data_IF_557359146952
#
_entry.id   IF_557359146952
#
_cell.length_a   1.000
_cell.length_b   1.000
_cell.length_c   1.000
_cell.angle_alpha   90.00
_cell.angle_beta   90.00
_cell.angle_gamma   90.00
#
_symmetry.space_group_name_H-M   'P 1'
#
loop_
_entity.id
_entity.type
_entity.pdbx_description
1 polymer ?
#
# COMPACT_ATOMS: atom_id res chain seq x y z
N UNK A 1 10.21 17.63 11.22
CA UNK A 1 10.64 16.17 11.47
C UNK A 1 10.15 15.11 11.11
N UNK A 2 10.08 14.56 10.08
CA UNK A 2 9.37 13.15 9.12
C UNK A 2 9.53 12.37 10.58
N UNK A 3 9.10 11.58 11.28
CA UNK A 3 8.87 10.41 12.12
C UNK A 3 8.98 9.17 11.67
N UNK A 4 10.58 8.97 11.17
CA UNK A 4 10.61 7.75 10.79
C UNK A 4 10.00 6.57 11.55
N UNK A 5 9.38 5.82 11.94
CA UNK A 5 9.11 4.85 12.36
C UNK A 5 10.17 3.86 12.06
N UNK A 6 9.86 2.77 13.48
CA UNK A 6 10.58 1.92 13.44
C UNK A 6 10.65 1.19 12.10
N UNK A 7 12.05 0.26 12.08
CA UNK A 7 11.54 -0.84 10.48
C UNK A 7 10.37 -1.63 11.11
N UNK A 8 10.23 -1.71 11.99
CA UNK A 8 9.19 -3.29 12.52
C UNK A 8 7.88 -2.40 12.52
N UNK A 9 7.47 -1.19 12.85
CA UNK A 9 6.43 -0.20 12.98
C UNK A 9 5.54 -0.25 11.62
N UNK A 10 6.61 0.62 10.73
CA UNK A 10 6.24 0.45 9.41
C UNK A 10 5.88 -0.97 8.66
N UNK A 11 6.36 -1.60 8.82
CA UNK A 11 6.31 -3.28 8.60
C UNK A 11 4.90 -3.86 9.03
N UNK A 12 4.49 -3.33 10.42
CA UNK A 12 3.37 -3.79 11.15
C UNK A 12 2.49 -2.63 10.43
N UNK A 13 2.48 -1.54 9.77
CA UNK A 13 1.73 -0.89 8.55
C UNK A 13 1.64 -1.20 7.71
N UNK A 14 2.32 -1.69 6.91
CA UNK A 14 2.07 -2.35 5.67
C UNK A 14 1.33 -3.76 5.65
N UNK A 15 1.75 -4.33 6.61
CA UNK A 15 0.91 -5.74 7.04
C UNK A 15 -0.40 -5.47 7.43
N UNK A 16 -0.70 -4.30 8.16
CA UNK A 16 -2.46 -4.15 8.33
C UNK A 16 -2.93 -3.13 7.12
N UNK A 17 -2.22 -2.72 6.83
CA UNK A 17 -2.82 -1.94 5.29
C UNK A 17 -3.32 -3.19 4.17
N UNK A 18 -2.52 -3.88 4.07
CA UNK A 18 -2.35 -4.97 3.13
C UNK A 18 -4.18 -6.22 3.50
N UNK A 19 -3.47 -6.44 4.87
CA UNK A 19 -5.03 -7.22 5.40
C UNK A 19 -6.49 -6.14 5.54
N UNK A 20 -6.05 -5.13 5.63
CA UNK A 20 -7.37 -4.19 5.56
C UNK A 20 -8.06 -4.10 3.87
N UNK A 21 -6.81 -3.98 3.32
CA UNK A 21 -7.07 -4.00 1.56
C UNK A 21 -7.40 -5.58 1.03
N UNK A 22 -7.18 -5.97 1.60
CA UNK A 22 -7.63 -7.91 1.26
C UNK A 22 -8.93 -8.06 1.37
N UNK A 23 -9.09 -7.81 3.50
CA UNK A 23 -10.88 -8.16 3.66
C UNK A 23 -11.83 -7.08 2.95
N UNK A 24 -11.38 -5.81 2.73
CA UNK A 24 -11.84 -4.81 2.09
C UNK A 24 -12.55 -5.45 0.22
N UNK A 25 -11.55 -5.86 -0.28
CA UNK A 25 -11.57 -6.97 -1.67
C UNK A 25 -12.90 -8.01 -1.87
N UNK A 26 -12.75 -8.87 -0.38
CA UNK A 26 -13.29 -9.93 -0.08
C UNK A 26 -15.13 -9.20 0.32
N UNK A 27 -15.44 -8.10 0.66
CA UNK A 27 -16.62 -8.45 1.53
C UNK A 27 -17.17 -7.39 0.51
N UNK A 28 -16.78 -6.49 -0.34
CA UNK A 28 -17.00 -5.28 -1.97
C UNK A 28 -17.37 -6.61 -2.88
N UNK A 29 -17.46 -7.67 -2.30
CA UNK A 29 -18.01 -8.16 -3.12
C UNK A 29 -18.72 -8.35 -4.62
N UNK A 30 -17.93 -8.32 -5.60
CA UNK A 30 -17.84 -7.60 -7.25
C UNK A 30 -19.29 -8.00 -7.77
N UNK A 31 -19.88 -8.47 -7.76
CA UNK A 31 -21.50 -8.81 -7.76
C UNK A 31 -22.23 -7.70 -8.41
N UNK A 32 -22.12 -6.38 -7.45
CA UNK A 32 -22.49 -5.44 -7.88
C UNK A 32 -21.83 -3.94 -8.63
N UNK A 33 -22.39 -3.64 -9.58
CA UNK A 33 -21.95 -2.53 -10.42
C UNK A 33 -20.95 -1.35 -9.54
N UNK A 34 -20.21 -0.99 -9.58
CA UNK A 34 -19.67 0.53 -8.76
C UNK A 34 -21.04 1.48 -8.24
N UNK A 35 -21.85 1.97 -9.47
CA UNK A 35 -22.84 2.63 -8.98
C UNK A 35 -24.02 2.40 -8.23
N UNK A 36 -24.30 1.14 -7.41
CA UNK A 36 -25.00 0.57 -6.67
C UNK A 36 -24.06 0.45 -5.36
N UNK A 37 -22.93 1.02 -5.00
CA UNK A 37 -21.93 0.61 -4.20
C UNK A 37 -22.71 1.54 -2.81
N UNK A 38 -23.27 1.19 -1.95
CA UNK A 38 -23.58 2.20 -0.81
C UNK A 38 -22.69 2.72 -0.22
N UNK A 39 -20.92 2.18 -0.22
CA UNK A 39 -20.18 2.64 0.43
C UNK A 39 -19.47 4.16 -0.38
N UNK A 40 -19.77 4.39 -1.56
CA UNK A 40 -19.72 5.77 -2.00
C UNK A 40 -20.46 6.85 -1.92
N UNK A 41 -21.94 6.04 -1.71
CA UNK A 41 -22.76 6.91 -1.53
C UNK A 41 -22.74 7.40 0.33
N UNK A 42 -22.17 6.64 1.17
CA UNK A 42 -21.76 7.13 2.26
C UNK A 42 -20.39 7.82 2.50
N UNK A 43 -19.38 7.73 0.97
CA UNK A 43 -18.40 8.63 1.24
C UNK A 43 -18.16 10.28 1.03
N UNK A 44 -19.44 10.38 0.41
CA UNK A 44 -19.79 11.59 0.35
C UNK A 44 -19.48 13.21 1.51
N UNK A 45 -19.03 12.75 2.87
CA UNK A 45 -18.65 12.91 3.73
C UNK A 45 -17.46 13.17 3.31
N UNK A 46 -16.40 12.63 2.76
CA UNK A 46 -15.15 13.71 2.31
C UNK A 46 -15.47 14.79 1.70
N UNK A 47 -16.53 15.34 0.66
CA UNK A 47 -16.61 16.21 0.48
C UNK A 47 -16.79 17.34 1.03
N UNK A 48 -15.84 18.62 1.50
CA UNK A 48 -15.75 19.26 2.28
C UNK A 48 -17.37 20.60 2.10
N UNK A 49 -17.94 20.53 1.03
CA UNK A 49 -19.57 21.06 1.14
C UNK A 49 -20.41 20.01 1.48
N UNK A 50 -20.07 18.79 1.75
CA UNK A 50 -20.78 17.83 2.43
C UNK A 50 -20.95 18.03 3.67
N UNK A 51 -20.70 18.35 4.60
CA UNK A 51 -19.94 18.50 5.74
C UNK A 51 -20.73 18.32 6.56
N UNK A 52 -22.54 18.49 6.54
CA UNK A 52 -23.48 18.72 7.59
C UNK A 52 -24.10 16.99 7.73
N UNK A 53 -23.43 16.05 6.56
CA UNK A 53 -23.95 15.13 6.59
C UNK A 53 -23.54 13.35 7.60
N UNK A 54 -23.58 14.00 8.66
CA UNK A 54 -22.72 13.27 9.79
C UNK A 54 -23.24 11.72 9.82
N UNK A 55 -24.57 11.78 9.39
CA UNK A 55 -25.40 10.26 9.94
C UNK A 55 -23.83 9.40 8.59
N UNK A 56 -23.83 9.79 7.56
CA UNK A 56 -22.90 8.87 6.76
C UNK A 56 -21.20 8.77 7.25
N UNK A 57 -20.76 9.55 7.78
CA UNK A 57 -19.79 9.01 8.62
C UNK A 57 -19.69 8.27 9.61
N UNK A 58 -20.80 8.11 10.60
CA UNK A 58 -21.11 7.27 11.27
C UNK A 58 -21.29 5.97 10.36
N UNK A 59 -22.43 5.59 9.78
CA UNK A 59 -22.38 4.58 8.50
C UNK A 59 -20.98 4.47 8.11
N UNK A 60 -20.22 5.11 7.87
CA UNK A 60 -19.08 4.75 6.87
C UNK A 60 -18.11 4.04 7.95
N UNK A 61 -18.21 4.84 9.31
CA UNK A 61 -17.07 3.81 10.38
C UNK A 61 -17.63 2.78 10.77
N UNK A 62 -18.90 2.51 11.01
CA UNK A 62 -19.79 1.41 11.65
C UNK A 62 -19.96 -0.13 10.30
N UNK A 63 -19.83 0.58 8.98
CA UNK A 63 -19.14 -0.24 7.86
C UNK A 63 -17.91 -0.82 8.22
N UNK A 64 -17.06 0.25 8.21
CA UNK A 64 -15.30 0.05 8.18
C UNK A 64 -15.48 -1.17 9.72
N UNK A 65 -16.14 -0.58 10.44
CA UNK A 65 -15.80 -1.84 11.93
C UNK A 65 -16.42 -2.96 11.21
N UNK A 66 -17.66 -3.12 10.79
CA UNK A 66 -17.93 -4.54 10.79
C UNK A 66 -16.74 -5.27 9.69
N UNK A 67 -16.11 -4.69 8.85
CA UNK A 67 -15.11 -5.36 7.73
C UNK A 67 -13.80 -5.81 9.12
N UNK A 68 -13.74 -5.17 9.95
CA UNK A 68 -12.37 -5.51 10.55
C UNK A 68 -12.82 -5.69 11.77
N UNK A 69 -13.13 -7.15 12.71
CA UNK A 69 -13.59 -7.25 13.85
C UNK A 69 -12.73 -6.75 14.81
N UNK A 70 -11.28 -6.30 14.35
CA UNK A 70 -10.01 -5.84 15.52
C UNK A 70 -10.35 -4.32 15.86
N UNK A 71 -11.58 -3.79 15.63
CA UNK A 71 -11.77 -2.09 16.18
C UNK A 71 -12.75 -1.70 15.57
N UNK A 72 -13.72 -1.00 16.11
CA UNK A 72 -13.42 -0.30 17.31
C UNK A 72 -15.03 -0.64 18.38
N UNK A 73 -14.79 -0.70 19.21
CA UNK A 73 -16.18 -1.02 20.98
C UNK A 73 -16.89 0.61 20.60
N UNK A 74 -18.04 0.80 20.90
CA UNK A 74 -19.36 1.54 20.79
C UNK A 74 -18.40 2.78 21.66
N UNK A 75 -17.58 2.97 22.32
CA UNK A 75 -16.60 4.09 22.93
C UNK A 75 -15.79 5.16 21.92
N UNK A 76 -15.49 4.28 20.70
CA UNK A 76 -14.58 5.06 19.89
C UNK A 76 -15.60 5.66 18.90
N UNK A 77 -16.53 5.53 18.83
CA UNK A 77 -17.86 5.81 17.96
C UNK A 77 -18.30 6.77 18.47
N UNK A 78 -18.73 6.97 19.66
CA UNK A 78 -18.82 8.43 20.42
C UNK A 78 -17.36 9.70 20.63
N UNK A 79 -16.55 9.04 20.84
CA UNK A 79 -15.36 10.30 20.66
C UNK A 79 -15.01 10.39 19.50
N UNK A 80 -15.55 9.74 18.46
CA UNK A 80 -15.30 10.01 16.72
C UNK A 80 -16.35 10.95 16.30
N UNK A 81 -17.42 10.82 16.95
CA UNK A 81 -18.53 12.12 16.68
C UNK A 81 -18.16 13.47 17.27
N UNK A 82 -17.15 13.12 18.59
CA UNK A 82 -16.99 14.65 19.23
C UNK A 82 -16.02 14.93 18.46
N UNK A 83 -14.59 14.43 18.04
CA UNK A 83 -14.01 15.12 17.04
C UNK A 83 -14.32 15.72 15.90
N UNK A 84 -15.22 14.88 15.32
CA UNK A 84 -15.89 15.46 13.91
C UNK A 84 -17.04 16.77 14.30
N UNK A 85 -17.55 16.63 15.57
CA UNK A 85 -18.39 17.80 15.96
C UNK A 85 -17.46 19.27 16.00
N UNK A 86 -16.58 19.05 16.86
CA UNK A 86 -15.42 19.85 17.28
C UNK A 86 -14.81 20.78 15.52
N UNK A 87 -14.90 19.06 14.98
CA UNK A 87 -13.43 19.79 13.65
C UNK A 87 -14.69 20.81 12.83
N UNK A 88 -15.93 20.06 12.30
CA UNK A 88 -17.57 20.87 11.88
C UNK A 88 -16.71 22.57 12.68
N UNK A 89 -17.13 22.71 13.71
CA UNK A 89 -17.63 23.81 14.84
C UNK A 89 -15.83 25.34 14.22
N UNK A 90 -14.73 24.16 14.23
CA UNK A 90 -13.69 24.94 14.62
C UNK A 90 -13.61 25.67 12.32
N UNK A 91 -14.40 25.27 11.71
CA UNK A 91 -14.01 25.55 10.29
C UNK A 91 -14.61 25.96 9.43
N UNK A 92 -15.00 27.57 9.33
CA UNK A 92 -15.81 28.14 8.54
C UNK A 92 -15.51 28.33 6.96
N UNK A 93 -14.16 27.95 6.71
CA UNK A 93 -14.06 27.99 5.40
C UNK A 93 -13.42 26.94 4.37
N UNK A 94 -14.40 26.01 4.21
CA UNK A 94 -14.35 24.62 3.48
C UNK A 94 -14.04 24.83 2.43
N UNK A 95 -15.19 25.76 1.76
CA UNK A 95 -15.51 25.95 0.16
C UNK A 95 -14.32 26.37 -0.76
N UNK A 96 -13.15 26.64 -0.17
CA UNK A 96 -12.15 27.09 -1.01
C UNK A 96 -11.28 26.12 -1.62
N UNK A 97 -11.15 24.90 -0.96
CA UNK A 97 -10.17 24.31 -1.62
C UNK A 97 -10.11 23.36 -2.00
N UNK A 98 -9.63 23.44 -3.42
CA UNK A 98 -9.85 23.08 -4.90
C UNK A 98 -9.73 21.56 -4.86
N UNK A 99 -8.93 20.88 -3.96
CA UNK A 99 -9.17 19.13 -3.86
C UNK A 99 -9.33 18.93 -2.47
N UNK A 100 -10.46 17.63 -2.55
CA UNK A 100 -10.44 16.88 -1.35
C UNK A 100 -9.08 16.33 -0.68
N UNK A 101 -8.26 16.36 -0.98
CA UNK A 101 -6.47 15.79 -0.80
C UNK A 101 -5.96 16.77 -0.26
N UNK A 102 -5.83 17.98 -0.35
CA UNK A 102 -5.34 19.22 -0.47
C UNK A 102 -6.16 19.27 1.14
N UNK A 103 -7.55 19.37 0.79
CA UNK A 103 -8.12 19.55 2.48
C UNK A 103 -7.92 18.59 3.09
N UNK A 104 -8.23 17.60 3.18
CA UNK A 104 -7.81 16.98 4.27
C UNK A 104 -6.49 16.91 5.20
N UNK A 105 -5.53 16.92 3.91
CA UNK A 105 -4.18 17.17 4.79
C UNK A 105 -3.98 18.85 5.51
N UNK A 106 -4.54 19.45 5.07
CA UNK A 106 -4.64 20.46 6.68
C UNK A 106 -5.22 20.42 7.43
N UNK A 107 -6.40 19.47 7.54
CA UNK A 107 -7.07 19.08 8.65
C UNK A 107 -5.92 18.53 9.58
N UNK A 108 -4.93 17.50 9.23
CA UNK A 108 -4.11 16.34 9.50
C UNK A 108 -3.26 17.24 9.54
N UNK A 109 -3.35 18.55 9.70
CA UNK A 109 -2.12 19.05 10.07
C UNK A 109 -2.17 19.86 11.45
N UNK A 110 -3.61 19.73 11.85
CA UNK A 110 -3.76 20.59 12.59
C UNK A 110 -3.08 19.67 13.83
N UNK A 111 -2.40 20.87 15.05
CA UNK A 111 -2.34 20.27 16.15
C UNK A 111 -2.55 20.97 17.79
N UNK A 112 -2.54 20.13 18.83
CA UNK A 112 -3.00 20.88 19.97
C UNK A 112 -1.76 21.49 20.63
N UNK A 113 -1.82 22.50 21.36
CA UNK A 113 -1.02 23.22 21.87
C UNK A 113 0.15 22.14 22.41
N UNK A 114 -0.26 20.95 23.02
CA UNK A 114 1.40 20.31 22.99
C UNK A 114 1.69 19.40 21.79
N UNK A 115 1.63 19.78 20.32
CA UNK A 115 2.16 18.89 19.25
C UNK A 115 1.37 18.05 19.08
N UNK A 116 0.72 17.28 19.09
CA UNK A 116 -0.13 16.39 19.65
C UNK A 116 -1.47 16.18 18.06
N UNK A 117 -1.20 15.15 17.34
CA UNK A 117 -2.70 15.47 16.30
C UNK A 117 -3.86 15.50 16.84
N UNK A 118 -4.61 16.92 16.39
CA UNK A 118 -5.63 17.68 16.86
C UNK A 118 -6.89 16.53 16.92
N UNK A 119 -7.17 15.88 15.54
CA UNK A 119 -8.29 15.06 15.64
C UNK A 119 -7.94 13.70 14.89
N UNK A 120 -7.21 12.99 15.65
CA UNK A 120 -6.40 11.88 15.47
C UNK A 120 -7.77 10.71 15.27
N UNK A 121 -8.57 10.24 15.60
CA UNK A 121 -9.91 9.59 15.23
C UNK A 121 -9.95 9.70 13.45
N UNK A 122 -10.47 10.71 13.83
CA UNK A 122 -11.30 11.46 12.08
C UNK A 122 -9.94 11.50 11.34
N UNK A 123 -8.35 11.35 11.64
CA UNK A 123 -7.57 11.23 10.66
C UNK A 123 -7.56 10.06 10.19
N UNK A 124 -7.01 8.94 11.11
CA UNK A 124 -7.22 7.45 11.06
C UNK A 124 -8.46 7.12 9.94
N UNK A 125 -9.28 7.65 10.44
CA UNK A 125 -10.89 7.50 9.30
C UNK A 125 -10.78 7.69 7.66
N UNK A 126 -10.45 9.24 7.78
CA UNK A 126 -10.38 9.23 6.43
C UNK A 126 -8.69 8.84 5.73
N UNK A 127 -7.79 8.53 6.19
CA UNK A 127 -6.83 8.36 5.60
C UNK A 127 -7.55 6.82 4.98
N UNK A 128 -7.72 5.67 5.71
CA UNK A 128 -8.44 4.84 5.57
C UNK A 128 -9.46 4.16 4.63
N UNK A 129 -10.23 5.32 4.54
CA UNK A 129 -11.16 5.61 3.41
C UNK A 129 -10.39 6.25 1.83
N UNK A 130 -10.12 7.65 2.12
CA UNK A 130 -8.68 7.96 0.43
C UNK A 130 -8.11 6.70 0.19
N UNK A 131 -7.43 5.68 1.39
CA UNK A 131 -6.65 4.82 0.91
C UNK A 131 -7.52 3.51 -0.35
N UNK A 132 -8.88 3.83 0.13
CA UNK A 132 -9.73 2.94 -0.98
C UNK A 132 -9.60 2.48 -2.21
N UNK A 133 -8.55 1.89 -3.11
CA UNK A 133 -8.93 1.75 -4.86
C UNK A 133 -10.20 2.41 -5.33
N UNK A 134 -10.42 3.15 -6.01
CA UNK A 134 -11.21 3.62 -6.75
C UNK A 134 -11.25 2.78 -7.92
N UNK A 135 -10.99 2.03 -8.66
CA UNK A 135 -11.27 1.43 -9.22
C UNK A 135 -9.99 0.65 -9.77
N UNK A 136 -10.13 -0.50 -10.67
CA UNK A 136 -9.16 -1.42 -11.09
C UNK A 136 -7.89 -0.69 -12.28
N UNK A 137 -8.37 0.48 -12.40
CA UNK A 137 -7.54 1.08 -13.98
C UNK A 137 -6.07 1.19 -13.28
N UNK A 138 -5.58 1.15 -12.33
CA UNK A 138 -3.86 1.08 -11.99
C UNK A 138 -3.37 0.25 -11.96
N UNK A 139 -4.41 -1.16 -11.21
CA UNK A 139 -4.12 -2.57 -11.46
C UNK A 139 -3.68 -3.14 -12.75
N UNK A 140 -4.45 -2.46 -13.63
CA UNK A 140 -4.88 -3.41 -14.88
C UNK A 140 -3.78 -2.36 -15.82
N UNK A 141 -3.46 -1.28 -15.56
CA UNK A 141 -2.08 -0.72 -16.36
C UNK A 141 -1.03 -1.00 -15.89
N UNK A 142 -1.14 -1.69 -14.04
CA UNK A 142 0.01 -2.57 -13.71
C UNK A 142 0.29 -4.38 -14.61
N UNK A 143 -1.07 -4.79 -14.72
CA UNK A 143 -0.92 -5.86 -15.83
C UNK A 143 -0.74 -5.90 -17.20
N UNK A 144 -0.90 -4.47 -17.95
CA UNK A 144 -0.67 -4.23 -19.41
C UNK A 144 0.71 -4.03 -19.19
N UNK A 145 1.11 -3.21 -18.56
CA UNK A 145 3.08 -3.16 -18.40
C UNK A 145 3.84 -4.28 -18.41
N UNK A 146 3.12 -5.58 -17.52
CA UNK A 146 3.84 -6.95 -17.43
C UNK A 146 3.26 -7.84 -18.73
N UNK A 147 2.24 -7.65 -19.51
CA UNK A 147 1.95 -8.35 -20.63
C UNK A 147 3.54 -8.64 -20.82
N UNK A 148 4.42 -7.80 -21.34
CA UNK A 148 5.59 -8.48 -22.15
C UNK A 148 6.49 -9.15 -21.57
N UNK A 149 6.43 -9.31 -19.99
CA UNK A 149 7.35 -9.90 -19.58
C UNK A 149 6.68 -11.21 -19.11
N UNK A 150 5.58 -11.25 -19.45
CA UNK A 150 4.81 -12.83 -18.93
C UNK A 150 4.70 -13.36 -20.19
N UNK A 151 5.03 -13.04 -21.63
CA UNK A 151 3.86 -13.25 -22.80
C UNK A 151 5.71 -13.55 -23.76
N UNK A 152 7.03 -13.03 -23.02
CA UNK A 152 7.97 -12.86 -23.75
C UNK A 152 8.53 -14.55 -23.62
N UNK A 153 9.75 -15.23 -24.31
CA UNK A 153 10.10 -16.65 -24.17
C UNK A 153 10.98 -16.82 -22.45
N UNK A 154 10.80 -15.77 -21.83
CA UNK A 154 11.41 -15.86 -20.12
C UNK A 154 10.11 -15.83 -19.55
N UNK A 155 9.39 -16.88 -19.39
CA UNK A 155 8.45 -16.54 -17.90
C UNK A 155 9.35 -17.01 -16.80
N UNK A 156 9.36 -15.72 -16.28
CA UNK A 156 9.91 -14.95 -14.99
C UNK A 156 9.17 -16.11 -14.22
N UNK A 157 9.54 -16.37 -12.74
CA UNK A 157 8.44 -16.66 -11.98
C UNK A 157 8.16 -15.69 -11.20
N UNK A 158 6.87 -15.74 -10.51
CA UNK A 158 5.87 -14.79 -9.90
C UNK A 158 6.45 -14.05 -9.03
N UNK A 159 7.85 -14.63 -8.18
CA UNK A 159 8.62 -13.98 -7.32
C UNK A 159 9.44 -13.07 -7.80
N UNK A 160 10.02 -13.44 -9.07
CA UNK A 160 11.31 -12.33 -9.75
C UNK A 160 10.47 -11.12 -10.25
N UNK A 161 9.07 -11.65 -11.06
CA UNK A 161 7.96 -11.02 -11.45
C UNK A 161 7.53 -9.74 -10.37
N UNK A 162 7.29 -10.07 -9.29
CA UNK A 162 6.66 -9.22 -8.23
C UNK A 162 7.58 -8.42 -7.73
N UNK A 163 9.31 -8.82 -7.71
CA UNK A 163 10.47 -8.20 -7.37
C UNK A 163 10.65 -7.22 -8.09
N UNK A 164 10.73 -7.21 -9.69
CA UNK A 164 10.81 -6.70 -10.80
C UNK A 164 9.79 -5.31 -10.52
N UNK A 165 8.69 -5.56 -10.31
CA UNK A 165 7.95 -4.18 -9.99
C UNK A 165 7.77 -3.48 -9.21
N UNK A 166 8.26 -4.36 -7.68
CA UNK A 166 8.30 -3.44 -6.91
C UNK A 166 9.72 -2.42 -6.67
N UNK A 167 10.32 -2.59 -7.78
CA UNK A 167 11.94 -2.04 -7.99
C UNK A 167 11.56 -0.86 -8.55
N UNK A 168 10.69 -0.77 -9.57
CA UNK A 168 10.16 -0.20 -10.84
C UNK A 168 9.04 0.91 -9.90
N UNK A 169 8.58 0.30 -9.06
CA UNK A 169 7.82 1.20 -8.69
C UNK A 169 8.46 2.32 -7.65
N UNK A 170 9.13 2.00 -6.90
CA UNK A 170 10.48 2.21 -6.03
C UNK A 170 11.37 3.24 -6.90
N UNK A 171 11.69 3.10 -8.31
CA UNK A 171 12.18 3.60 -8.43
C UNK A 171 11.73 5.03 -9.41
N UNK A 172 10.33 4.62 -9.93
CA UNK A 172 9.29 6.11 -9.97
C UNK A 172 9.34 7.22 -9.02
N UNK A 173 9.23 6.60 -8.02
CA UNK A 173 9.36 7.68 -6.80
C UNK A 173 10.59 8.46 -7.03
N UNK A 174 11.46 8.55 -7.35
CA UNK A 174 12.97 9.34 -8.17
C UNK A 174 12.51 9.66 -8.70
N UNK A 175 11.95 9.98 -9.99
CA UNK A 175 11.75 9.95 -11.63
C UNK A 175 12.31 9.41 -12.50
N UNK A 176 12.65 7.92 -12.11
CA UNK A 176 13.40 7.00 -12.78
C UNK A 176 15.18 7.09 -12.71
N UNK A 177 15.23 7.95 -12.38
CA UNK A 177 16.51 8.32 -11.84
C UNK A 177 17.41 7.71 -10.80
N UNK A 178 18.28 6.94 -11.30
CA UNK A 178 18.63 6.02 -10.45
C UNK A 178 20.02 6.48 -9.21
N UNK A 179 20.41 7.71 -9.56
CA UNK A 179 21.47 8.53 -9.07
C UNK A 179 20.48 9.49 -7.80
N UNK A 180 19.39 10.02 -7.85
CA UNK A 180 18.64 9.82 -6.77
C UNK A 180 18.38 9.02 -5.47
N UNK A 181 18.76 8.61 -5.82
CA UNK A 181 18.42 6.49 -4.84
C UNK A 181 19.37 6.96 -3.81
N UNK A 182 18.79 7.18 -2.70
CA UNK A 182 19.83 7.23 -1.50
C UNK A 182 20.47 5.97 -1.46
N UNK A 183 21.69 5.55 -1.38
CA UNK A 183 22.43 4.49 -0.82
C UNK A 183 22.27 4.19 0.69
N UNK A 184 21.49 3.61 1.49
CA UNK A 184 21.18 2.89 2.67
C UNK A 184 22.01 1.62 2.95
N UNK A 185 22.63 1.71 3.81
CA UNK A 185 23.87 0.34 4.50
C UNK A 185 22.37 -0.85 4.11
N UNK A 186 21.19 -1.04 4.39
CA UNK A 186 20.37 -1.99 4.40
C UNK A 186 20.25 -2.41 2.97
N UNK A 187 20.51 -1.07 1.76
CA UNK A 187 20.82 -1.69 0.25
C UNK A 187 21.66 -2.21 0.10
N UNK A 188 22.77 -1.76 0.53
CA UNK A 188 24.18 -2.47 0.67
C UNK A 188 24.24 -3.90 1.10
N UNK A 189 23.81 -4.14 2.17
CA UNK A 189 23.75 -5.25 2.67
C UNK A 189 22.94 -6.59 1.88
N UNK A 190 22.02 -5.99 1.82
CA UNK A 190 20.90 -6.58 0.59
C UNK A 190 21.83 -6.93 -0.66
N UNK A 191 22.66 -5.83 -1.44
CA UNK A 191 23.14 -6.71 -2.31
C UNK A 191 24.90 -7.42 -2.66
N UNK A 192 24.86 -7.09 -1.15
CA UNK A 192 26.15 -7.99 -1.05
C UNK A 192 25.87 -9.45 -0.82
N UNK A 193 24.65 -9.36 0.25
CA UNK A 193 23.95 -10.67 0.04
C UNK A 193 23.34 -11.62 -1.34
N UNK A 194 22.56 -10.85 -1.50
CA UNK A 194 22.02 -11.44 -3.04
C UNK A 194 23.40 -11.82 -4.25
N UNK A 195 24.46 -11.11 -3.92
CA UNK A 195 25.53 -11.07 -4.65
C UNK A 195 26.48 -12.43 -4.13
N UNK A 196 26.46 -12.58 -2.96
CA UNK A 196 26.85 -14.06 -2.29
C UNK A 196 26.05 -15.52 -2.42
N UNK A 197 25.27 -15.58 -2.63
CA UNK A 197 24.18 -16.47 -2.75
C UNK A 197 24.23 -16.37 -5.26
N UNK A 198 24.24 -15.19 -5.62
CA UNK A 198 24.49 -15.86 -6.73
C UNK A 198 26.27 -16.22 -7.07
N UNK A 199 26.84 -15.96 -6.78
CA UNK A 199 27.99 -16.85 -6.65
C UNK A 199 28.27 -17.78 -6.31
N UNK A 200 27.82 -18.60 -5.01
CA UNK A 200 27.43 -19.83 -4.55
C UNK A 200 26.49 -20.74 -5.66
N UNK A 201 26.03 -20.23 -6.34
CA UNK A 201 25.01 -20.81 -7.07
C UNK A 201 25.78 -20.88 -8.51
N UNK A 202 26.48 -19.96 -9.20
CA UNK A 202 27.45 -20.21 -10.37
C UNK A 202 28.51 -21.26 -9.77
N UNK A 203 29.05 -21.30 -8.67
CA UNK A 203 30.06 -22.49 -8.21
C UNK A 203 29.55 -23.59 -8.16
N UNK A 204 28.23 -23.75 -7.59
CA UNK A 204 27.90 -25.18 -8.04
C UNK A 204 26.81 -25.67 -9.43
N UNK A 205 26.76 -24.42 -9.92
CA UNK A 205 26.36 -25.16 -11.57
C UNK A 205 27.67 -25.09 -12.26
N UNK A 206 28.61 -24.32 -11.89
CA UNK A 206 30.60 -24.97 -12.91
C UNK A 206 30.70 -26.29 -11.91
N UNK A 207 30.75 -26.66 -10.87
CA UNK A 207 31.24 -27.95 -10.07
C UNK A 207 30.14 -29.05 -11.15
N UNK A 208 28.98 -28.67 -10.96
CA UNK A 208 27.70 -29.90 -11.15
C UNK A 208 28.57 -30.37 -13.03
N UNK A 209 28.97 -29.19 -13.44
CA UNK A 209 28.90 -29.43 -15.29
C UNK A 209 30.10 -30.07 -14.82
N UNK A 210 31.50 -29.69 -14.32
CA UNK A 210 32.55 -30.70 -14.03
C UNK A 210 32.40 -32.19 -13.95
N UNK A 211 31.34 -32.40 -12.89
CA UNK A 211 31.44 -33.53 -12.50
C UNK A 211 30.89 -34.22 -13.80
N UNK A 212 30.04 -33.68 -15.03
CA UNK A 212 29.15 -34.17 -16.10
C UNK A 212 30.36 -34.87 -16.75
N UNK A 213 30.85 -33.57 -17.12
CA UNK A 213 32.23 -33.59 -18.14
C UNK A 213 32.95 -34.77 -17.80
N UNK A 214 33.44 -35.19 -17.00
CA UNK A 214 34.18 -36.56 -16.04
C UNK A 214 33.56 -37.43 -16.03
N UNK A 215 32.20 -37.59 -16.21
CA UNK A 215 31.38 -38.83 -16.52
C UNK A 215 31.44 -39.04 -17.75
N UNK A 216 30.78 -38.16 -18.62
CA UNK A 216 30.92 -38.40 -19.85
C UNK A 216 32.13 -39.11 -20.51
N UNK A 217 33.18 -38.98 -20.08
CA UNK A 217 34.72 -38.47 -20.61
C UNK A 217 34.89 -40.09 -19.78
N UNK A 218 34.21 -40.88 -19.06
CA UNK A 218 34.14 -41.91 -18.27
C UNK A 218 33.59 -43.12 -18.74
N UNK A 219 32.86 -42.84 -19.80
CA UNK A 219 31.85 -43.73 -21.01
C UNK A 219 32.42 -43.93 -21.86
N UNK A 220 33.43 -44.75 -21.82
CA UNK A 220 33.99 -45.03 -23.57
C UNK A 220 32.95 -45.68 -24.43
N UNK A 221 33.25 -45.12 -25.67
CA UNK A 221 32.02 -45.52 -26.75
C UNK A 221 32.29 -46.82 -27.12
N UNK A 222 31.77 -47.93 -26.87
CA UNK A 222 31.51 -48.82 -27.56
C UNK A 222 31.36 -48.93 -28.93
N UNK A 223 32.35 -49.66 -29.24
CA UNK A 223 32.28 -49.42 -31.24
C UNK A 223 33.06 -50.46 -31.34
#
# INVERSE_FOLDING_TARGET
>A
MVNNGSPTEKKALYIGARSLLHRLCQVLDLRGLPLDNKLLFHLRFLNPASRREFDRLLRCAMWLTSLSPSHPTPANVSSLTDEWNSLICETSDWESSPNVVTHWASVFSLQTPAGQAKYPKVTKLVIAVLSLPHGNADCERGFSENKQTVHHRSTLSIASNSSLRQTKAFMKMYSGDATKVPLTRDIKRSVEKSHKVYRERIERENTAMSQKRKHEEEEPTEH
#
